data_IF_028503827151
#
_entry.id   IF_028503827151
#
_cell.length_a   1.000
_cell.length_b   1.000
_cell.length_c   1.000
_cell.angle_alpha   90.00
_cell.angle_beta   90.00
_cell.angle_gamma   90.00
#
_symmetry.space_group_name_H-M   'P 1'
#
loop_
_entity.id
_entity.type
_entity.pdbx_description
1 polymer ?
#
# COMPACT_ATOMS: atom_id res chain seq x y z
N UNK A 1 16.24 36.57 15.90
CA UNK A 1 15.38 35.13 15.57
C UNK A 1 15.15 34.82 13.61
N UNK A 2 16.09 34.30 13.16
CA UNK A 2 15.93 34.16 11.94
C UNK A 2 15.25 32.99 11.61
N UNK A 3 13.75 33.44 10.88
CA UNK A 3 13.07 31.92 10.34
C UNK A 3 14.29 32.01 9.09
N UNK A 4 14.72 30.57 9.48
CA UNK A 4 15.59 29.93 7.71
C UNK A 4 14.38 29.25 7.36
N UNK A 5 14.27 29.88 6.86
CA UNK A 5 12.73 29.60 5.48
C UNK A 5 13.41 28.05 4.90
N UNK A 6 12.15 27.29 4.99
CA UNK A 6 12.63 25.69 4.36
C UNK A 6 13.33 26.15 2.98
N UNK A 7 14.41 25.20 3.05
CA UNK A 7 14.89 25.68 1.66
C UNK A 7 14.53 24.40 0.69
N UNK A 8 13.85 24.22 0.07
CA UNK A 8 13.05 23.44 -0.89
C UNK A 8 14.34 22.87 -1.70
N UNK A 9 14.43 21.38 -1.06
CA UNK A 9 15.35 20.43 -1.87
C UNK A 9 14.72 20.47 -3.38
N UNK A 10 15.98 21.48 -4.21
CA UNK A 10 15.90 21.04 -5.81
C UNK A 10 16.68 19.59 -6.17
N UNK A 11 15.79 19.03 -6.83
CA UNK A 11 16.54 17.40 -7.32
C UNK A 11 16.61 17.22 -8.73
N UNK A 12 17.28 16.32 -9.35
CA UNK A 12 17.38 16.11 -10.59
C UNK A 12 17.01 14.23 -10.43
N UNK A 13 16.09 14.17 -11.19
CA UNK A 13 15.78 12.72 -11.69
C UNK A 13 16.74 11.97 -12.46
N UNK A 14 17.23 10.84 -12.01
CA UNK A 14 18.11 10.03 -12.56
C UNK A 14 17.85 8.63 -12.81
N UNK A 15 17.69 8.18 -14.60
CA UNK A 15 17.41 6.57 -14.55
C UNK A 15 18.26 6.52 -15.89
N UNK A 16 18.13 4.78 -15.72
CA UNK A 16 18.58 3.94 -16.51
C UNK A 16 17.98 3.11 -17.13
N UNK A 17 17.49 3.18 -18.44
CA UNK A 17 16.58 2.20 -19.64
C UNK A 17 17.69 1.09 -20.20
N UNK A 18 17.27 -0.25 -19.30
CA UNK A 18 17.74 -1.59 -19.87
C UNK A 18 16.90 -2.07 -20.75
N UNK A 19 16.84 -3.00 -21.53
CA UNK A 19 16.64 -3.97 -22.60
C UNK A 19 15.04 -4.37 -21.56
N UNK A 20 15.41 -4.65 -20.75
CA UNK A 20 14.25 -5.59 -19.60
C UNK A 20 13.23 -4.07 -19.03
N UNK A 21 13.28 -3.18 -19.17
CA UNK A 21 12.93 -2.13 -19.04
C UNK A 21 12.11 -0.89 -19.79
N UNK A 22 11.53 -0.69 -20.87
CA UNK A 22 11.15 -0.05 -21.58
C UNK A 22 9.95 1.02 -21.27
N UNK A 23 10.26 0.92 -19.80
CA UNK A 23 8.94 2.11 -19.19
C UNK A 23 9.68 2.99 -18.13
N UNK A 24 11.20 3.09 -18.37
CA UNK A 24 11.86 4.33 -17.93
C UNK A 24 10.82 5.70 -17.60
N UNK A 25 10.55 6.40 -18.63
CA UNK A 25 9.90 7.44 -18.62
C UNK A 25 9.31 7.51 -17.74
N UNK A 26 8.26 6.61 -17.95
CA UNK A 26 7.10 6.07 -17.40
C UNK A 26 7.09 5.96 -15.29
N UNK A 27 8.30 5.75 -15.56
CA UNK A 27 9.20 5.73 -14.01
C UNK A 27 9.43 6.74 -13.23
N UNK A 28 10.04 7.83 -14.08
CA UNK A 28 10.49 9.11 -13.97
C UNK A 28 9.39 10.39 -13.54
N UNK A 29 8.46 9.61 -14.61
CA UNK A 29 7.14 10.89 -13.94
C UNK A 29 6.47 10.10 -12.51
N UNK A 30 6.01 9.04 -12.82
CA UNK A 30 6.03 8.63 -11.33
C UNK A 30 7.16 9.04 -9.95
N UNK A 31 8.64 8.88 -10.05
CA UNK A 31 9.58 9.46 -9.18
C UNK A 31 9.50 10.89 -9.16
N UNK A 32 9.07 11.89 -10.16
CA UNK A 32 8.34 13.36 -9.92
C UNK A 32 7.21 13.50 -8.86
N UNK A 33 6.65 12.68 -8.90
CA UNK A 33 5.38 12.82 -8.11
C UNK A 33 5.74 12.32 -6.93
N UNK A 34 6.21 10.90 -6.61
CA UNK A 34 7.14 11.02 -5.05
C UNK A 34 8.07 11.94 -4.51
N UNK A 35 8.83 12.81 -4.92
CA UNK A 35 9.32 13.67 -5.07
C UNK A 35 8.79 14.91 -4.45
N UNK A 36 8.20 15.38 -5.28
CA UNK A 36 6.98 16.53 -4.70
C UNK A 36 6.11 16.02 -3.46
N UNK A 37 5.76 15.02 -3.50
CA UNK A 37 4.96 14.03 -2.31
C UNK A 37 5.93 14.41 -1.25
N UNK A 38 7.25 13.94 -0.88
CA UNK A 38 8.29 14.16 0.02
C UNK A 38 8.49 15.63 0.68
N UNK A 39 8.08 16.35 -0.92
CA UNK A 39 8.94 17.90 -0.73
C UNK A 39 9.53 18.41 -1.17
N UNK A 40 10.06 17.73 -2.30
CA UNK A 40 11.27 17.80 -2.82
C UNK A 40 10.97 18.92 -3.83
N UNK A 41 11.50 19.83 -4.84
CA UNK A 41 11.47 20.32 -6.29
C UNK A 41 12.05 19.93 -7.35
N UNK A 42 11.67 18.92 -7.91
CA UNK A 42 12.22 18.17 -9.64
C UNK A 42 12.48 19.14 -10.45
N UNK A 43 13.75 19.40 -10.45
CA UNK A 43 14.33 20.95 -11.51
C UNK A 43 15.45 20.38 -13.09
N UNK A 44 15.16 18.71 -12.90
CA UNK A 44 15.88 18.19 -14.05
C UNK A 44 15.85 17.14 -14.60
N UNK A 45 15.67 15.95 -14.87
CA UNK A 45 15.64 14.74 -15.38
C UNK A 45 16.81 14.35 -16.46
N UNK A 46 17.29 13.15 -16.07
CA UNK A 46 18.31 12.38 -16.76
C UNK A 46 17.71 10.94 -16.88
N UNK A 47 18.39 10.84 -18.20
CA UNK A 47 18.14 8.76 -18.39
C UNK A 47 19.31 8.83 -19.47
N UNK A 48 19.92 7.48 -19.34
CA UNK A 48 20.72 6.18 -19.96
C UNK A 48 20.54 5.33 -20.34
N UNK A 49 20.15 5.10 -21.86
CA UNK A 49 20.01 3.66 -22.21
C UNK A 49 21.35 2.80 -22.07
N UNK A 50 21.06 1.70 -21.74
CA UNK A 50 22.59 0.95 -21.55
C UNK A 50 22.14 -0.45 -21.28
N UNK A 51 22.32 -1.51 -21.45
CA UNK A 51 22.29 -3.00 -21.53
C UNK A 51 22.31 -3.59 -19.91
N UNK A 52 22.86 -2.79 -19.03
CA UNK A 52 22.99 -2.90 -17.86
C UNK A 52 23.39 -1.49 -16.97
N UNK A 53 23.08 -1.75 -16.04
CA UNK A 53 23.48 -0.56 -14.97
C UNK A 53 24.48 -0.62 -14.18
N UNK A 54 25.49 0.46 -14.48
CA UNK A 54 26.77 0.42 -14.26
C UNK A 54 27.07 -0.11 -13.09
N UNK A 55 27.88 -0.94 -12.51
CA UNK A 55 28.11 -1.66 -10.94
C UNK A 55 28.67 -0.61 -10.06
N UNK A 56 29.25 0.53 -10.54
CA UNK A 56 29.77 1.09 -10.18
C UNK A 56 29.58 2.31 -8.91
N UNK A 57 28.48 2.96 -10.71
CA UNK A 57 28.16 4.70 -10.29
C UNK A 57 26.60 4.72 -11.21
N UNK A 58 26.06 3.89 -11.07
CA UNK A 58 24.68 3.53 -11.76
C UNK A 58 24.27 4.25 -12.96
N UNK A 59 25.20 5.34 -13.54
CA UNK A 59 25.24 5.94 -14.66
C UNK A 59 26.85 5.94 -15.24
N UNK A 60 27.03 5.55 -16.44
CA UNK A 60 28.43 6.04 -17.01
C UNK A 60 29.09 6.60 -17.11
N UNK A 61 30.52 7.14 -17.14
CA UNK A 61 31.03 8.29 -16.66
C UNK A 61 30.65 9.33 -17.44
N UNK A 62 30.17 8.94 -18.78
CA UNK A 62 30.14 10.59 -19.82
C UNK A 62 28.73 10.97 -19.15
N UNK A 63 28.06 10.23 -19.20
CA UNK A 63 26.26 10.89 -18.27
C UNK A 63 26.12 11.41 -17.17
N UNK A 64 27.57 11.28 -16.11
CA UNK A 64 28.04 11.51 -14.88
C UNK A 64 28.24 12.87 -15.01
N UNK A 65 29.03 12.76 -16.05
CA UNK A 65 29.73 14.54 -15.96
C UNK A 65 28.49 15.14 -16.72
N UNK A 66 27.62 14.63 -17.36
CA UNK A 66 25.96 15.71 -18.07
C UNK A 66 25.70 15.78 -17.02
N UNK A 67 25.03 15.04 -15.65
CA UNK A 67 24.92 15.28 -14.64
C UNK A 67 25.29 16.41 -13.32
N UNK A 68 26.94 16.50 -13.49
CA UNK A 68 27.15 17.10 -12.85
C UNK A 68 27.05 18.57 -13.28
N UNK A 69 27.10 19.19 -14.77
CA UNK A 69 26.99 19.79 -15.80
C UNK A 69 25.50 21.09 -14.75
N UNK A 70 24.54 19.89 -15.09
CA UNK A 70 22.93 19.53 -14.98
C UNK A 70 22.33 20.61 -12.96
N UNK A 71 23.70 19.84 -12.59
CA UNK A 71 23.53 20.06 -10.96
C UNK A 71 24.16 21.73 -11.11
N UNK A 72 24.71 22.05 -11.39
CA UNK A 72 25.23 23.31 -11.31
C UNK A 72 24.73 24.68 -11.87
N UNK A 73 24.00 24.17 -13.06
CA UNK A 73 23.37 24.83 -14.45
C UNK A 73 21.65 25.14 -13.79
N UNK A 74 21.40 23.94 -13.39
CA UNK A 74 19.99 24.29 -12.14
C UNK A 74 20.10 24.30 -10.91
N UNK A 75 21.30 24.83 -9.92
CA UNK A 75 21.41 24.63 -8.97
C UNK A 75 20.36 23.90 -8.13
N UNK A 76 20.82 22.86 -8.51
CA UNK A 76 20.16 21.41 -7.78
C UNK A 76 20.73 21.27 -6.38
N UNK A 77 19.98 20.76 -5.26
CA UNK A 77 20.92 20.47 -4.09
C UNK A 77 21.26 18.87 -4.41
N UNK A 78 20.70 18.10 -4.74
CA UNK A 78 20.33 16.36 -4.75
C UNK A 78 20.19 15.70 -6.18
N UNK A 79 20.29 14.52 -5.98
CA UNK A 79 19.77 13.36 -7.49
C UNK A 79 19.05 12.40 -6.53
N UNK A 80 18.01 12.23 -7.78
CA UNK A 80 17.12 11.03 -6.88
C UNK A 80 17.60 9.90 -7.98
N UNK A 81 18.06 8.75 -8.06
CA UNK A 81 17.65 7.46 -8.70
C UNK A 81 16.82 6.58 -8.56
N UNK A 82 16.13 6.80 -9.92
CA UNK A 82 14.55 5.64 -9.91
C UNK A 82 14.85 4.25 -9.59
N UNK A 83 15.71 3.33 -9.41
CA UNK A 83 16.32 2.31 -9.01
C UNK A 83 16.97 2.04 -7.37
N UNK A 84 16.97 1.34 -6.87
CA UNK A 84 17.56 0.77 -5.53
C UNK A 84 19.00 0.98 -6.14
N UNK A 85 19.76 1.84 -4.85
CA UNK A 85 21.10 1.50 -5.61
C UNK A 85 21.71 0.81 -4.50
N UNK A 86 22.62 0.22 -4.76
CA UNK A 86 23.53 -0.25 -4.25
C UNK A 86 24.68 0.49 -3.11
N UNK A 87 25.28 0.13 -2.14
CA UNK A 87 26.03 1.08 -1.00
C UNK A 87 27.03 1.40 -1.77
N UNK A 88 28.03 0.66 -2.30
CA UNK A 88 28.68 1.14 -3.49
C UNK A 88 28.55 2.62 -4.39
N UNK A 89 27.21 2.02 -5.00
CA UNK A 89 26.90 3.38 -5.80
C UNK A 89 26.59 4.51 -5.35
N UNK A 90 26.03 4.50 -4.33
CA UNK A 90 25.62 5.52 -3.38
C UNK A 90 26.71 6.47 -3.30
N UNK A 91 27.61 5.69 -2.47
CA UNK A 91 29.05 6.55 -1.84
C UNK A 91 29.70 6.79 -2.77
N UNK A 92 29.92 6.44 -4.20
CA UNK A 92 30.88 6.74 -5.32
C UNK A 92 29.97 7.93 -6.10
N UNK A 93 28.80 7.88 -6.08
CA UNK A 93 27.88 8.96 -6.88
C UNK A 93 28.21 10.43 -5.81
N UNK A 94 27.59 9.97 -4.37
CA UNK A 94 27.89 11.16 -3.35
C UNK A 94 29.25 11.62 -3.43
N UNK A 95 30.42 10.69 -3.31
CA UNK A 95 31.70 11.18 -3.75
C UNK A 95 31.84 12.03 -5.13
N UNK A 96 31.26 11.55 -6.15
CA UNK A 96 31.48 12.22 -7.72
C UNK A 96 30.75 13.74 -7.99
N UNK A 97 29.56 13.45 -7.19
CA UNK A 97 28.28 14.72 -7.71
C UNK A 97 28.33 15.54 -6.34
N UNK A 98 29.77 15.36 -5.31
CA UNK A 98 29.51 16.59 -4.09
C UNK A 98 28.02 17.14 -3.77
N UNK A 99 27.53 16.27 -3.71
CA UNK A 99 26.08 16.89 -3.03
C UNK A 99 25.28 15.15 -2.56
N UNK A 100 23.62 15.33 -2.55
CA UNK A 100 22.99 14.32 -1.52
C UNK A 100 22.31 13.52 -2.69
N UNK A 101 22.56 12.07 -2.74
CA UNK A 101 21.93 11.45 -3.70
C UNK A 101 21.05 9.96 -2.71
N UNK A 102 19.68 10.38 -3.28
CA UNK A 102 19.07 9.10 -2.62
C UNK A 102 18.39 8.54 -3.65
N UNK A 103 18.06 7.06 -3.37
CA UNK A 103 16.97 6.45 -4.32
C UNK A 103 15.61 6.39 -4.30
N UNK A 104 14.94 5.57 -4.91
CA UNK A 104 13.12 5.72 -4.84
C UNK A 104 13.14 4.78 -3.65
N UNK A 105 14.01 4.37 -2.97
CA UNK A 105 13.77 3.19 -1.70
C UNK A 105 13.68 4.52 -0.58
N UNK A 106 14.21 5.27 -0.71
CA UNK A 106 14.72 6.57 0.70
C UNK A 106 13.29 7.46 0.63
N UNK A 107 12.89 7.82 -0.73
CA UNK A 107 12.05 8.76 -0.87
C UNK A 107 10.06 8.25 -0.32
N UNK A 108 10.34 6.56 -1.03
CA UNK A 108 9.14 6.32 -0.08
C UNK A 108 9.39 5.99 1.21
N UNK A 109 10.24 5.92 1.34
CA UNK A 109 10.83 6.01 3.12
C UNK A 109 10.34 7.14 3.89
N UNK A 110 11.04 8.17 3.14
CA UNK A 110 10.10 9.35 3.40
C UNK A 110 8.89 10.05 3.76
N UNK A 111 8.46 9.87 2.93
CA UNK A 111 7.22 10.00 2.54
C UNK A 111 6.00 9.06 3.93
N UNK A 112 6.48 7.82 4.03
CA UNK A 112 5.57 7.36 4.68
C UNK A 112 6.42 7.32 6.18
N UNK A 113 7.56 8.54 6.44
CA UNK A 113 7.89 8.83 7.80
C UNK A 113 6.76 9.96 8.24
N UNK A 114 6.70 11.04 7.38
CA UNK A 114 5.71 12.22 7.72
C UNK A 114 4.00 11.29 7.63
N UNK A 115 3.79 10.11 7.03
CA UNK A 115 2.54 9.58 6.96
C UNK A 115 2.06 8.75 8.17
N UNK A 116 3.22 8.20 8.65
CA UNK A 116 3.13 7.25 9.75
C UNK A 116 2.37 8.43 11.13
N UNK A 117 0.90 8.07 11.19
CA UNK A 117 -0.01 8.32 12.58
C UNK A 117 -0.31 7.59 13.52
N UNK A 118 0.04 6.31 13.30
CA UNK A 118 -0.42 5.34 14.22
C UNK A 118 0.73 4.81 14.98
N UNK A 119 0.73 4.22 16.53
CA UNK A 119 2.58 3.91 16.70
C UNK A 119 2.91 2.58 16.24
N UNK A 120 2.11 1.80 15.62
CA UNK A 120 2.49 0.33 14.61
C UNK A 120 3.38 1.43 13.34
N UNK A 121 1.76 1.96 12.45
CA UNK A 121 2.87 2.39 11.54
C UNK A 121 4.12 3.39 11.69
N UNK A 122 4.45 4.22 12.47
CA UNK A 122 5.63 4.49 13.49
C UNK A 122 6.77 3.38 13.59
N UNK A 123 6.19 2.73 13.73
CA UNK A 123 7.45 1.85 14.42
C UNK A 123 8.02 0.60 13.28
N UNK A 124 6.97 0.63 12.36
CA UNK A 124 7.27 -0.13 11.35
C UNK A 124 8.21 0.78 9.97
N UNK A 125 7.81 1.80 10.11
CA UNK A 125 8.92 2.87 9.50
C UNK A 125 9.98 3.07 9.78
N UNK A 126 10.07 3.21 10.85
CA UNK A 126 11.51 3.42 11.85
C UNK A 126 11.71 1.73 11.71
N UNK A 127 11.53 0.44 11.82
CA UNK A 127 12.25 -0.43 11.57
C UNK A 127 12.58 -0.65 10.14
N UNK A 128 11.98 -0.24 8.94
CA UNK A 128 12.27 -0.62 7.11
C UNK A 128 13.62 0.79 7.56
N UNK A 129 13.28 1.94 8.13
CA UNK A 129 14.61 2.74 8.18
C UNK A 129 15.63 2.73 8.22
N UNK A 130 15.66 1.77 9.58
CA UNK A 130 16.92 1.13 10.17
C UNK A 130 17.32 -0.08 9.06
N UNK A 131 16.61 -1.13 8.85
CA UNK A 131 16.81 -1.80 7.95
C UNK A 131 17.75 -1.44 6.59
N UNK A 132 17.31 -0.73 5.74
CA UNK A 132 17.83 0.22 4.90
C UNK A 132 19.31 0.31 5.04
N UNK A 133 19.57 1.05 6.21
CA UNK A 133 20.36 1.79 6.62
C UNK A 133 21.70 0.73 7.16
N UNK A 134 20.82 -0.18 8.01
CA UNK A 134 21.98 -1.37 8.32
C UNK A 134 23.06 -2.13 7.09
N UNK A 135 22.18 -2.06 6.05
CA UNK A 135 22.13 -2.72 4.81
C UNK A 135 23.31 -1.98 4.03
N UNK A 136 23.31 -0.30 4.12
CA UNK A 136 24.36 0.34 3.57
C UNK A 136 25.73 0.94 4.44
N UNK A 137 25.60 0.31 5.65
CA UNK A 137 26.69 0.14 6.96
C UNK A 137 27.89 -0.42 6.22
N UNK A 138 27.13 -1.91 5.89
CA UNK A 138 27.70 -2.93 5.81
C UNK A 138 28.75 -2.98 4.46
N UNK A 139 28.58 -2.57 3.64
CA UNK A 139 29.20 -1.85 1.91
C UNK A 139 30.01 -0.69 2.47
N UNK A 140 30.26 0.13 3.53
CA UNK A 140 30.91 1.03 3.72
C UNK A 140 32.34 0.69 4.28
N UNK A 141 31.89 -0.27 5.14
CA UNK A 141 33.40 -1.25 5.57
C UNK A 141 34.19 -1.71 4.57
N UNK A 142 33.48 -2.04 3.28
CA UNK A 142 34.49 -2.91 2.62
C UNK A 142 35.52 -2.56 1.49
N UNK A 143 34.93 -0.91 1.20
CA UNK A 143 35.40 0.41 0.46
C UNK A 143 36.34 0.97 1.65
N UNK A 144 36.33 0.78 3.19
CA UNK A 144 36.73 1.53 4.05
C UNK A 144 38.08 0.93 4.20
N UNK A 145 37.78 -1.07 4.03
CA UNK A 145 39.01 -1.86 4.35
C UNK A 145 40.17 -1.94 3.47
N UNK A 146 39.80 -1.15 2.67
CA UNK A 146 40.23 -1.44 1.00
C UNK A 146 41.78 -0.29 0.83
N UNK A 147 41.38 0.27 1.78
CA UNK A 147 42.09 1.83 2.10
C UNK A 147 43.08 1.53 3.37
N UNK A 148 43.03 0.53 4.04
CA UNK A 148 44.25 0.35 5.08
C UNK A 148 44.72 -1.06 4.74
N UNK A 149 45.61 -1.11 4.32
CA UNK A 149 46.73 -1.84 3.95
C UNK A 149 47.69 -2.12 5.64
N UNK A 150 47.01 -3.35 6.29
CA UNK A 150 47.68 -3.89 7.58
C UNK A 150 47.22 -4.48 8.21
N UNK A 151 47.43 -6.24 8.48
CA UNK A 151 46.85 -7.01 8.87
C UNK A 151 47.43 -6.59 10.98
N UNK A 152 46.23 -5.85 11.10
CA UNK A 152 45.79 -6.04 12.55
C UNK A 152 45.22 -4.72 13.34
N UNK A 153 45.30 -3.79 12.46
CA UNK A 153 45.12 -2.60 12.74
C UNK A 153 43.60 -1.99 12.26
N UNK A 154 42.81 -2.23 13.31
CA UNK A 154 41.55 -1.49 13.35
C UNK A 154 41.83 -0.25 13.67
N UNK A 155 41.33 0.26 12.89
CA UNK A 155 41.10 2.34 12.73
C UNK A 155 39.97 2.54 13.41
N UNK A 156 40.12 4.10 14.06
CA UNK A 156 39.43 4.64 14.98
C UNK A 156 37.34 4.61 14.24
N UNK A 157 37.80 4.57 12.89
CA UNK A 157 36.71 4.76 11.82
C UNK A 157 35.84 3.73 11.73
N UNK A 158 36.94 2.14 11.89
CA UNK A 158 36.44 0.93 11.67
C UNK A 158 34.90 0.65 13.43
N UNK A 159 35.99 1.11 14.34
CA UNK A 159 35.04 1.26 15.47
C UNK A 159 34.14 1.64 15.50
N UNK A 160 33.65 2.76 15.47
CA UNK A 160 32.77 3.78 15.15
C UNK A 160 31.32 3.06 14.45
N UNK A 161 31.83 2.20 12.99
CA UNK A 161 30.85 2.09 11.95
C UNK A 161 30.63 0.56 12.61
N UNK A 162 31.52 -0.12 13.46
CA UNK A 162 30.73 -1.27 14.37
C UNK A 162 30.01 -0.46 15.64
N UNK A 163 30.29 0.13 16.28
CA UNK A 163 29.45 0.73 17.07
C UNK A 163 28.14 0.85 16.52
N UNK A 164 28.06 1.80 15.52
CA UNK A 164 27.11 2.21 14.98
C UNK A 164 25.99 1.15 14.67
N UNK A 165 26.67 0.26 14.21
CA UNK A 165 26.30 -1.41 14.05
C UNK A 165 25.50 -2.09 15.34
N UNK A 166 26.30 -2.09 16.03
CA UNK A 166 25.53 -2.56 17.08
C UNK A 166 24.47 -2.08 17.22
N UNK A 167 24.59 -0.55 17.67
CA UNK A 167 22.88 0.36 17.49
C UNK A 167 21.79 -0.29 17.29
N UNK A 168 21.99 0.03 16.09
CA UNK A 168 21.03 -0.05 14.70
C UNK A 168 20.78 -1.50 14.83
N UNK A 169 20.88 -2.95 15.42
CA UNK A 169 20.82 -3.51 15.78
C UNK A 169 20.43 -4.30 16.49
N UNK A 170 20.62 -3.62 17.77
CA UNK A 170 19.96 -3.55 18.88
C UNK A 170 18.09 -2.66 19.09
N UNK A 171 18.78 -1.57 18.40
CA UNK A 171 16.88 -1.18 17.74
C UNK A 171 15.95 -1.97 17.43
N UNK A 172 16.58 -2.54 16.19
CA UNK A 172 15.75 -3.14 14.91
C UNK A 172 14.82 -4.65 16.07
N UNK A 173 15.95 -4.98 16.68
CA UNK A 173 15.86 -6.09 17.63
C UNK A 173 14.39 -5.57 18.94
N UNK A 174 14.64 -4.19 19.65
CA UNK A 174 13.62 -3.92 19.95
C UNK A 174 12.17 -3.15 19.63
N UNK A 175 12.27 -3.07 18.15
CA UNK A 175 11.07 -2.98 17.42
C UNK A 175 10.53 -3.60 16.73
N UNK A 176 11.34 -5.07 16.98
CA UNK A 176 10.30 -6.21 16.04
C UNK A 176 9.95 -6.96 17.44
N UNK A 177 10.48 -6.90 18.59
CA UNK A 177 9.48 -7.25 19.81
C UNK A 177 8.07 -6.03 20.26
N UNK A 178 8.42 -5.27 19.88
CA UNK A 178 7.08 -4.66 19.68
C UNK A 178 6.07 -4.10 18.58
N UNK A 179 6.59 -4.70 17.63
CA UNK A 179 5.42 -5.29 16.96
C UNK A 179 5.00 -6.43 16.81
N UNK A 180 5.28 -7.18 17.43
CA UNK A 180 4.58 -8.50 17.50
C UNK A 180 4.01 -8.32 18.58
N UNK A 181 3.99 -7.95 19.97
CA UNK A 181 2.80 -7.51 20.37
C UNK A 181 1.91 -6.84 20.31
N UNK A 182 1.70 -5.78 19.19
CA UNK A 182 0.83 -5.31 18.40
C UNK A 182 0.43 -5.94 17.76
N UNK A 183 1.28 -7.03 17.26
CA UNK A 183 0.16 -8.49 16.23
C UNK A 183 -0.61 -9.41 17.16
N UNK A 184 0.20 -9.70 18.02
CA UNK A 184 -0.96 -10.15 18.92
C UNK A 184 -1.98 -9.48 19.37
N UNK A 185 -1.89 -8.06 19.76
CA UNK A 185 -2.74 -7.60 20.24
C UNK A 185 -4.27 -7.46 19.03
N UNK A 186 -3.71 -7.46 17.96
CA UNK A 186 -4.95 -7.64 16.45
C UNK A 186 -5.24 -8.87 16.07
N UNK A 187 -4.92 -9.73 16.78
CA UNK A 187 -5.09 -11.21 16.30
C UNK A 187 -6.38 -11.59 17.62
N UNK A 188 -6.34 -10.56 18.72
CA UNK A 188 -7.48 -11.08 19.44
C UNK A 188 -8.65 -10.08 19.16
N UNK A 189 -8.21 -9.11 18.78
CA UNK A 189 -9.67 -8.10 18.28
C UNK A 189 -10.15 -8.88 17.13
N UNK A 190 -9.45 -9.20 15.88
CA UNK A 190 -9.58 -9.72 15.31
C UNK A 190 -10.33 -11.40 15.25
N UNK A 191 -10.08 -12.06 16.33
CA UNK A 191 -10.99 -13.10 16.83
C UNK A 191 -12.28 -12.71 17.40
N UNK A 192 -12.78 -11.82 18.00
CA UNK A 192 -13.78 -11.11 18.13
C UNK A 192 -14.68 -10.81 17.18
N UNK A 193 -13.76 -10.13 16.01
CA UNK A 193 -14.71 -10.03 14.78
C UNK A 193 -15.24 -10.96 14.40
N UNK A 194 -14.26 -12.50 14.31
CA UNK A 194 -14.82 -13.11 13.36
C UNK A 194 -16.39 -14.12 14.36
N UNK A 195 -16.08 -13.90 15.63
CA UNK A 195 -17.48 -14.09 16.35
C UNK A 195 -18.16 -13.13 16.01
N UNK A 196 -18.62 -12.18 15.88
CA UNK A 196 -19.34 -10.95 15.42
C UNK A 196 -20.41 -11.02 14.00
N UNK A 197 -19.27 -12.70 13.18
CA UNK A 197 -19.58 -12.59 11.79
C UNK A 197 -19.66 -11.09 11.13
N UNK A 198 -19.39 -9.86 10.78
CA UNK A 198 -19.19 -8.90 10.44
C UNK A 198 -18.56 -9.40 9.28
N UNK A 199 -18.64 -9.35 8.01
CA UNK A 199 -17.57 -9.17 6.69
C UNK A 199 -17.06 -8.38 6.38
N UNK A 200 -15.55 -8.53 6.16
CA UNK A 200 -14.53 -7.08 5.67
C UNK A 200 -14.09 -7.33 4.09
N UNK A 201 -14.23 -6.08 3.41
CA UNK A 201 -14.23 -5.98 2.40
C UNK A 201 -12.94 -5.12 2.57
N UNK A 202 -11.60 -5.35 2.11
CA UNK A 202 -10.26 -4.55 2.04
C UNK A 202 -10.33 -4.04 0.34
N UNK A 203 -10.19 -2.39 0.23
CA UNK A 203 -9.73 -1.82 -0.57
C UNK A 203 -8.50 -2.00 -0.82
N UNK A 204 -8.45 -2.30 -2.55
CA UNK A 204 -7.01 -2.14 -2.42
C UNK A 204 -6.91 -1.44 -3.72
N UNK A 205 -5.61 -1.39 -4.62
CA UNK A 205 -5.32 -0.66 -5.85
C UNK A 205 -4.26 -0.26 -5.72
N UNK A 206 -3.64 0.53 -6.77
CA UNK A 206 -2.37 1.39 -7.22
C UNK A 206 -3.03 2.85 -6.36
N UNK A 207 -1.33 3.46 -6.25
CA UNK A 207 -1.57 4.68 -4.97
C UNK A 207 -2.36 5.40 -6.12
N UNK A 208 -3.00 6.52 -5.32
CA UNK A 208 -3.77 7.94 -6.05
C UNK A 208 -5.13 7.10 -7.22
N UNK A 209 -5.69 5.55 -6.79
CA UNK A 209 -6.25 5.37 -7.85
C UNK A 209 -7.80 5.89 -7.21
N UNK A 210 -7.91 6.32 -6.15
CA UNK A 210 -9.09 6.96 -5.67
C UNK A 210 -9.70 6.12 -4.43
N UNK A 211 -9.02 5.08 -3.75
CA UNK A 211 -9.29 4.14 -2.92
C UNK A 211 -10.08 5.26 -1.44
N UNK A 212 -9.31 6.18 -0.86
CA UNK A 212 -9.62 7.01 0.09
C UNK A 212 -10.52 7.60 0.09
N UNK A 213 -11.00 8.11 -1.43
CA UNK A 213 -11.94 9.21 -1.58
C UNK A 213 -13.56 7.74 -1.82
N UNK A 214 -12.61 6.75 -2.22
CA UNK A 214 -13.98 5.76 -2.28
C UNK A 214 -14.11 5.33 -1.19
N UNK A 215 -13.61 5.21 0.64
CA UNK A 215 -14.13 5.24 1.47
C UNK A 215 -14.75 6.29 2.17
N UNK A 216 -14.49 7.49 2.10
CA UNK A 216 -15.38 8.64 2.64
C UNK A 216 -16.35 8.75 1.73
N UNK A 217 -16.38 8.67 0.52
CA UNK A 217 -18.18 8.93 -0.12
C UNK A 217 -19.03 7.65 0.17
N UNK A 218 -18.40 6.33 0.50
CA UNK A 218 -19.20 5.27 0.75
C UNK A 218 -19.89 5.65 2.40
N UNK A 219 -18.48 5.97 3.29
CA UNK A 219 -18.99 5.89 4.86
C UNK A 219 -19.15 7.54 5.59
N UNK A 220 -18.99 8.34 4.78
CA UNK A 220 -18.49 9.69 5.43
C UNK A 220 -17.31 9.88 6.20
N UNK A 221 -16.41 8.80 6.21
CA UNK A 221 -15.51 8.74 7.19
C UNK A 221 -14.60 10.01 7.26
N UNK A 222 -14.41 10.85 6.53
CA UNK A 222 -13.43 12.17 6.76
C UNK A 222 -11.94 11.83 6.87
N UNK A 223 -11.68 10.42 6.04
CA UNK A 223 -10.35 10.25 5.88
C UNK A 223 -9.54 11.30 4.98
N UNK A 224 -8.56 11.40 5.15
CA UNK A 224 -7.74 12.39 4.46
C UNK A 224 -7.86 12.09 2.81
N UNK A 225 -7.92 13.11 2.15
CA UNK A 225 -8.16 12.93 0.63
C UNK A 225 -7.20 13.94 0.24
N UNK A 226 -5.83 13.18 -0.43
CA UNK A 226 -5.23 14.44 -1.18
C UNK A 226 -4.74 13.36 -2.38
N UNK A 227 -4.47 14.46 -3.16
CA UNK A 227 -4.27 13.94 -4.72
C UNK A 227 -2.44 13.81 -4.51
N UNK A 228 -2.06 12.92 -3.75
CA UNK A 228 -0.69 12.51 -3.39
C UNK A 228 -0.60 11.41 -3.84
N UNK A 229 0.72 10.66 -3.97
CA UNK A 229 1.33 9.44 -3.52
C UNK A 229 1.07 8.65 -2.26
N UNK A 230 0.56 8.07 -1.81
CA UNK A 230 0.17 7.15 -0.40
C UNK A 230 -0.06 8.69 0.93
N UNK A 231 -1.22 9.05 0.35
CA UNK A 231 -1.98 9.33 1.20
C UNK A 231 -2.70 8.79 2.26
N UNK A 232 -2.70 7.68 2.09
CA UNK A 232 -2.89 6.82 3.38
C UNK A 232 -1.75 5.82 3.56
N UNK A 233 -1.20 5.33 5.19
CA UNK A 233 -0.41 4.87 5.26
C UNK A 233 -0.86 3.48 6.48
N UNK A 234 -1.53 4.29 7.25
CA UNK A 234 -2.23 3.56 7.97
C UNK A 234 -3.52 3.15 7.80
N UNK A 235 -4.02 1.50 8.39
CA UNK A 235 -5.56 0.99 7.31
C UNK A 235 -6.40 1.38 7.91
N UNK A 236 -7.68 2.22 7.70
CA UNK A 236 -8.57 2.95 8.01
C UNK A 236 -9.87 1.73 7.88
N UNK A 237 -10.63 1.04 8.68
CA UNK A 237 -11.77 0.96 9.00
C UNK A 237 -12.66 1.21 9.43
N UNK A 238 -14.08 1.16 8.62
CA UNK A 238 -14.98 1.73 8.78
C UNK A 238 -16.55 1.29 8.32
N UNK A 239 -17.54 0.96 9.02
CA UNK A 239 -18.70 0.53 9.17
C UNK A 239 -19.48 0.58 7.61
N UNK A 240 -20.20 0.09 6.70
CA UNK A 240 -21.01 0.55 5.46
C UNK A 240 -22.69 -0.28 5.78
N UNK A 241 -23.41 0.39 5.86
CA UNK A 241 -25.07 -0.20 5.72
C UNK A 241 -25.21 -0.24 4.74
N UNK A 242 -25.64 -1.81 3.95
CA UNK A 242 -25.81 -2.10 2.58
C UNK A 242 -27.86 -2.21 2.59
N UNK A 243 -28.10 -2.14 1.43
CA UNK A 243 -29.40 -2.99 1.45
C UNK A 243 -29.99 -4.16 1.78
N UNK A 244 -31.13 -3.91 2.94
CA UNK A 244 -31.55 -5.51 3.35
C UNK A 244 -30.74 -5.55 4.82
N UNK A 245 -30.94 -4.51 5.79
CA UNK A 245 -30.26 -4.57 6.83
C UNK A 245 -28.96 -5.13 7.29
N UNK A 246 -27.99 -5.23 5.95
CA UNK A 246 -26.62 -6.06 6.17
C UNK A 246 -25.80 -4.58 6.51
N UNK A 247 -24.63 -5.53 6.88
CA UNK A 247 -23.63 -4.04 7.21
C UNK A 247 -21.89 -5.19 6.77
N UNK A 248 -21.26 -3.96 6.25
CA UNK A 248 -19.84 -4.66 6.06
C UNK A 248 -18.67 -3.34 6.59
N UNK A 249 -17.89 -4.13 7.12
CA UNK A 249 -16.37 -3.24 6.95
C UNK A 249 -15.55 -2.85 6.11
N UNK A 250 -15.38 -2.07 5.63
CA UNK A 250 -14.72 -1.52 4.60
C UNK A 250 -13.58 -0.93 5.34
N UNK A 251 -12.00 -1.39 4.72
CA UNK A 251 -11.15 -1.45 5.29
C UNK A 251 -9.76 -0.73 3.78
N UNK A 252 -9.87 0.70 3.93
CA UNK A 252 -8.18 1.20 3.10
C UNK A 252 -7.39 0.74 3.45
N UNK A 253 -6.51 0.38 2.40
CA UNK A 253 -5.22 -0.39 2.55
C UNK A 253 -4.07 0.79 2.14
N UNK A 254 -2.55 0.46 2.08
CA UNK A 254 -2.17 1.54 1.51
C UNK A 254 -1.77 1.30 0.22
N UNK A 255 -1.62 2.43 -0.64
CA UNK A 255 -1.39 2.09 -2.33
C UNK A 255 -0.03 1.25 -2.48
N UNK A 256 -0.65 0.38 -3.52
CA UNK A 256 0.75 -0.41 -4.03
C UNK A 256 1.22 1.04 -5.54
N UNK A 257 2.42 0.62 -5.51
CA UNK A 257 3.41 1.37 -6.92
C UNK A 257 4.82 0.30 -7.04
N UNK A 258 4.92 0.72 -8.23
CA UNK A 258 6.12 -0.02 -8.88
C UNK A 258 7.18 -0.31 -8.30
N UNK A 259 8.10 -0.83 -8.45
CA UNK A 259 9.59 -1.28 -7.60
C UNK A 259 9.48 -0.94 -5.99
N UNK A 260 8.12 -1.64 -5.66
CA UNK A 260 8.27 -1.64 -4.51
C UNK A 260 9.44 -2.80 -3.48
N UNK A 261 10.71 -1.92 -3.28
CA UNK A 261 11.39 -3.05 -2.79
C UNK A 261 11.03 -4.13 -1.59
N UNK A 262 11.34 -4.79 -1.58
CA UNK A 262 10.99 -6.46 -1.04
C UNK A 262 10.87 -6.11 0.37
N UNK A 263 12.00 -5.39 0.72
CA UNK A 263 12.00 -5.10 2.68
C UNK A 263 11.19 -3.92 3.10
N UNK A 264 10.87 -3.31 2.27
CA UNK A 264 9.45 -2.48 2.54
C UNK A 264 7.86 -3.25 2.83
N UNK A 265 7.54 -4.41 1.33
CA UNK A 265 6.78 -5.64 1.56
C UNK A 265 7.01 -5.76 3.17
N UNK A 266 8.24 -6.31 3.85
CA UNK A 266 8.04 -7.13 4.79
C UNK A 266 7.77 -6.14 5.54
N UNK A 267 8.08 -5.18 5.78
CA UNK A 267 8.27 -3.86 7.02
C UNK A 267 6.60 -3.61 7.22
N UNK A 268 5.92 -3.70 5.89
CA UNK A 268 4.55 -2.99 6.10
C UNK A 268 3.29 -4.17 5.75
N UNK A 269 3.75 -5.58 5.64
CA UNK A 269 3.09 -6.74 5.64
C UNK A 269 1.90 -6.89 6.43
N UNK A 270 2.36 -6.23 7.66
CA UNK A 270 1.28 -6.38 8.94
C UNK A 270 -0.34 -5.27 8.07
N UNK A 271 0.33 -4.04 7.34
CA UNK A 271 -0.39 -3.21 6.80
C UNK A 271 -1.50 -3.89 5.80
N UNK A 272 -0.66 -4.67 5.03
CA UNK A 272 -1.13 -5.12 3.65
C UNK A 272 -1.33 -6.54 4.22
N UNK A 273 -1.50 -6.93 5.25
CA UNK A 273 -2.36 -8.13 5.36
C UNK A 273 -3.51 -7.84 6.08
N UNK A 274 -4.26 -6.78 6.04
CA UNK A 274 -5.30 -6.77 6.17
C UNK A 274 -6.52 -7.33 4.29
N UNK A 275 -5.56 -6.66 3.51
CA UNK A 275 -5.89 -7.44 2.48
C UNK A 275 -6.51 -8.72 2.41
N UNK A 276 -5.22 -10.11 3.40
CA UNK A 276 -4.89 -10.91 3.12
C UNK A 276 -6.08 -11.54 4.25
N UNK A 277 -6.24 -11.27 5.39
CA UNK A 277 -8.21 -11.28 6.19
C UNK A 277 -8.34 -10.55 6.04
N UNK A 278 -9.33 -9.82 4.54
CA UNK A 278 -10.35 -9.54 4.48
C UNK A 278 -11.39 -10.76 3.80
N UNK A 279 -12.83 -10.74 3.23
CA UNK A 279 -13.56 -11.57 3.31
C UNK A 279 -13.41 -11.81 1.51
N UNK A 280 -13.23 -10.01 1.22
CA UNK A 280 -13.35 -9.86 -0.03
C UNK A 280 -12.43 -8.69 -0.48
N UNK A 281 -11.87 -8.28 -1.71
CA UNK A 281 -11.06 -7.75 -2.53
C UNK A 281 -11.87 -6.37 -2.89
N UNK A 282 -11.96 -5.06 -3.06
CA UNK A 282 -12.28 -4.45 -3.46
C UNK A 282 -11.04 -3.42 -4.19
N UNK A 283 -10.65 -4.03 -5.98
CA UNK A 283 -9.81 -3.57 -6.24
C UNK A 283 -10.16 -1.84 -7.05
N UNK A 284 -9.84 -0.90 -6.79
CA UNK A 284 -9.45 0.51 -7.14
C UNK A 284 -8.98 0.41 -8.35
N UNK A 285 -9.19 0.95 -9.40
CA UNK A 285 -8.64 0.89 -10.53
C UNK A 285 -8.44 2.37 -11.58
N UNK A 286 -7.75 3.40 -11.33
CA UNK A 286 -7.99 4.32 -12.08
C UNK A 286 -8.03 4.48 -13.62
N UNK A 287 -9.37 4.17 -14.44
CA UNK A 287 -9.62 4.05 -15.62
C UNK A 287 -9.09 5.25 -16.46
N UNK A 288 -8.86 6.36 -15.99
CA UNK A 288 -7.85 7.61 -17.11
C UNK A 288 -6.59 7.60 -17.04
N UNK A 289 -6.15 6.42 -16.54
CA UNK A 289 -4.88 6.28 -16.32
C UNK A 289 -4.63 5.57 -17.72
N UNK A 290 -3.63 6.15 -18.73
CA UNK A 290 -3.19 5.25 -19.90
C UNK A 290 -2.69 4.09 -19.41
N UNK A 291 -1.65 3.76 -18.43
CA UNK A 291 -1.05 2.65 -17.78
C UNK A 291 -1.87 1.61 -16.43
N UNK A 292 -3.34 1.91 -16.86
CA UNK A 292 -4.02 1.11 -16.10
C UNK A 292 -3.70 -0.36 -16.15
N UNK A 293 -3.76 -1.10 -17.57
CA UNK A 293 -3.32 -2.26 -17.26
C UNK A 293 -2.05 -3.18 -16.58
N UNK A 294 -0.88 -1.98 -16.63
CA UNK A 294 0.23 -1.94 -16.02
C UNK A 294 0.03 -2.08 -13.96
N UNK A 295 -0.83 -0.69 -14.09
CA UNK A 295 -1.61 -0.61 -12.52
C UNK A 295 -2.00 -1.82 -11.56
N UNK A 296 -2.57 -2.50 -12.60
CA UNK A 296 -3.84 -3.66 -12.11
C UNK A 296 -2.91 -4.79 -12.22
N UNK A 297 -1.94 -5.12 -13.02
CA UNK A 297 -0.71 -5.67 -12.73
C UNK A 297 0.05 -5.75 -11.57
N UNK A 298 0.79 -4.79 -11.09
CA UNK A 298 1.70 -4.56 -10.00
C UNK A 298 0.36 -5.11 -8.84
N UNK A 299 -0.60 -4.55 -8.87
CA UNK A 299 -1.39 -4.96 -7.59
C UNK A 299 -1.58 -6.62 -7.54
N UNK A 300 -2.18 -6.91 -8.57
CA UNK A 300 -2.30 -8.76 -8.48
C UNK A 300 -0.98 -9.25 -8.39
N UNK A 301 0.34 -8.56 -9.10
CA UNK A 301 1.87 -9.73 -8.20
C UNK A 301 1.91 -9.16 -7.04
N UNK A 302 1.60 -7.98 -6.24
CA UNK A 302 1.69 -8.05 -4.77
C UNK A 302 0.61 -8.95 -4.11
N UNK A 303 -0.85 -8.85 -4.68
CA UNK A 303 -1.58 -9.53 -3.53
C UNK A 303 -1.34 -11.12 -3.34
N UNK A 304 -0.45 -11.77 -4.57
CA UNK A 304 -0.66 -12.85 -5.14
C UNK A 304 0.94 -13.20 -4.19
N UNK A 305 2.24 -11.88 -4.18
CA UNK A 305 3.18 -12.50 -3.00
C UNK A 305 2.88 -12.43 -1.67
N UNK A 306 1.31 -11.33 -1.14
CA UNK A 306 1.22 -11.52 -0.14
C UNK A 306 0.31 -12.96 0.23
N UNK A 307 -0.08 -13.71 -0.16
CA UNK A 307 -0.68 -15.11 -0.26
C UNK A 307 -2.32 -14.80 -0.52
N UNK A 308 -2.83 -14.04 -1.01
CA UNK A 308 -3.96 -13.37 -1.34
C UNK A 308 -4.52 -14.02 -2.98
N UNK A 309 -4.84 -15.31 -2.83
CA UNK A 309 -5.13 -16.25 -3.87
C UNK A 309 -6.55 -16.51 -3.48
N UNK A 310 -7.27 -16.65 -2.46
CA UNK A 310 -8.48 -17.28 -3.21
C UNK A 310 -9.77 -15.96 -2.41
N UNK A 311 -9.47 -15.15 -2.67
CA UNK A 311 -10.86 -13.73 -1.98
C UNK A 311 -11.67 -13.64 -3.41
N UNK A 312 -12.95 -13.47 -2.77
CA UNK A 312 -13.41 -12.71 -4.63
C UNK A 312 -13.02 -11.17 -4.60
N UNK A 313 -12.81 -10.97 -5.88
CA UNK A 313 -12.31 -9.99 -6.20
C UNK A 313 -13.39 -9.17 -6.76
N UNK A 314 -13.82 -7.83 -6.85
CA UNK A 314 -14.49 -7.04 -7.34
C UNK A 314 -13.56 -5.66 -7.64
N UNK A 315 -13.40 -5.84 -9.26
CA UNK A 315 -12.74 -4.94 -9.75
C UNK A 315 -13.45 -3.04 -10.11
N UNK A 316 -13.34 -2.40 -9.53
CA UNK A 316 -14.11 -1.17 -9.76
C UNK A 316 -13.42 -0.35 -10.58
N UNK A 317 -13.65 0.00 -11.26
CA UNK A 317 -12.90 1.28 -12.69
C UNK A 317 -13.57 2.79 -12.16
N UNK A 318 -12.30 3.40 -11.60
CA UNK A 318 -13.05 4.35 -10.92
C UNK A 318 -12.57 5.76 -12.16
N UNK A 319 -12.68 7.12 -11.67
CA UNK A 319 -12.59 8.10 -12.72
C UNK A 319 -13.52 8.33 -14.09
N UNK A 320 -14.70 7.70 -14.17
CA UNK A 320 -15.63 7.53 -15.35
C UNK A 320 -15.78 8.93 -15.41
N UNK A 321 -16.10 9.92 -14.49
CA UNK A 321 -16.33 11.47 -15.05
C UNK A 321 -14.97 11.78 -16.00
N UNK A 322 -13.95 11.64 -15.93
CA UNK A 322 -12.55 11.69 -17.05
C UNK A 322 -12.37 11.17 -17.57
N UNK A 323 -12.86 9.72 -18.13
CA UNK A 323 -13.13 8.86 -19.30
C UNK A 323 -14.03 9.61 -20.28
N UNK A 324 -13.15 9.94 -21.49
CA UNK A 324 -14.10 10.11 -22.45
C UNK A 324 -15.52 8.91 -23.57
N UNK A 325 -14.55 8.03 -23.45
CA UNK A 325 -14.98 6.43 -24.09
C UNK A 325 -15.50 5.62 -23.14
N UNK A 326 -16.61 5.44 -24.13
CA UNK A 326 -16.86 4.39 -23.31
C UNK A 326 -16.54 2.82 -23.53
N UNK A 327 -15.47 2.68 -23.31
CA UNK A 327 -14.26 1.66 -23.75
C UNK A 327 -15.12 0.06 -22.76
N UNK A 328 -15.76 -1.11 -23.20
CA UNK A 328 -15.97 -1.85 -22.38
C UNK A 328 -14.56 -2.35 -21.01
N UNK A 329 -14.32 -1.62 -20.07
CA UNK A 329 -13.22 -1.87 -19.24
C UNK A 329 -13.29 -3.82 -18.66
N UNK A 330 -12.32 -4.24 -18.80
CA UNK A 330 -12.64 -5.71 -18.49
C UNK A 330 -11.04 -6.21 -17.57
N UNK A 331 -11.35 -6.71 -16.36
CA UNK A 331 -10.86 -7.82 -15.38
C UNK A 331 -10.85 -9.23 -15.73
N UNK A 332 -10.28 -9.87 -16.28
CA UNK A 332 -10.39 -11.37 -16.09
C UNK A 332 -10.55 -12.34 -14.87
N UNK A 333 -9.50 -11.05 -13.94
CA UNK A 333 -9.02 -11.92 -12.52
C UNK A 333 -10.53 -11.31 -12.08
N UNK A 334 -11.13 -10.72 -11.72
CA UNK A 334 -11.66 -10.22 -11.28
C UNK A 334 -12.94 -11.18 -11.21
N UNK A 335 -13.69 -11.22 -10.14
CA UNK A 335 -15.75 -12.30 -10.08
C UNK A 335 -16.18 -11.21 -10.37
N UNK A 336 -16.52 -9.63 -10.43
CA UNK A 336 -17.41 -8.80 -10.80
C UNK A 336 -16.84 -7.03 -11.28
N UNK A 337 -17.09 -7.21 -12.20
CA UNK A 337 -16.54 -5.64 -12.61
C UNK A 337 -17.77 -4.24 -12.45
N UNK A 338 -17.54 -3.28 -12.38
CA UNK A 338 -18.15 -2.00 -12.15
C UNK A 338 -17.54 -1.08 -12.44
N UNK A 339 -18.26 -0.29 -12.97
CA UNK A 339 -17.82 1.49 -14.00
C UNK A 339 -17.86 2.14 -12.50
N UNK A 340 -17.46 3.05 -11.77
CA UNK A 340 -17.64 4.31 -10.78
C UNK A 340 -16.99 5.60 -11.23
N UNK A 341 -17.52 6.47 -10.58
CA UNK A 341 -17.01 7.79 -9.94
C UNK A 341 -17.05 7.72 -8.19
N UNK A 342 -15.96 7.77 -7.79
CA UNK A 342 -16.02 8.15 -6.03
C UNK A 342 -15.84 8.87 -5.80
N UNK A 343 -15.51 10.14 -6.78
CA UNK A 343 -16.03 11.51 -6.50
C UNK A 343 -16.92 12.32 -6.73
N UNK A 344 -17.94 11.60 -7.48
CA UNK A 344 -19.31 12.24 -7.70
C UNK A 344 -20.19 11.16 -7.32
N UNK A 345 -20.23 10.05 -7.22
CA UNK A 345 -20.91 9.04 -6.43
C UNK A 345 -21.66 8.17 -7.33
N UNK A 346 -20.90 8.52 -8.63
CA UNK A 346 -21.77 7.54 -10.05
C UNK A 346 -21.27 6.24 -9.68
N UNK A 347 -22.40 5.35 -9.63
CA UNK A 347 -22.18 3.65 -9.37
C UNK A 347 -22.27 3.08 -7.92
N UNK A 348 -22.27 4.31 -7.12
CA UNK A 348 -21.95 3.40 -5.46
C UNK A 348 -23.31 2.86 -4.58
N UNK A 349 -24.23 3.53 -5.78
CA UNK A 349 -25.42 2.47 -5.18
C UNK A 349 -25.59 1.49 -5.68
N UNK A 350 -24.97 0.87 -6.71
CA UNK A 350 -25.09 -0.73 -7.47
C UNK A 350 -23.74 -1.29 -6.90
N UNK A 351 -23.01 -0.28 -6.57
CA UNK A 351 -21.51 -1.32 -5.63
C UNK A 351 -22.26 -1.90 -4.15
N UNK A 352 -23.00 -0.91 -3.95
CA UNK A 352 -24.43 -1.15 -2.55
C UNK A 352 -24.61 -2.92 -2.17
N UNK A 353 -25.50 -2.96 -4.00
CA UNK A 353 -26.20 -3.50 -4.59
C UNK A 353 -25.53 -4.98 -4.07
N UNK A 354 -24.41 -4.46 -5.12
CA UNK A 354 -23.32 -6.11 -5.43
C UNK A 354 -23.11 -6.62 -4.37
N UNK A 355 -22.31 -5.75 -3.20
CA UNK A 355 -21.94 -5.93 -2.39
C UNK A 355 -23.25 -7.34 -1.20
N UNK A 356 -23.75 -6.23 -1.53
CA UNK A 356 -25.04 -7.04 -0.37
C UNK A 356 -25.57 -8.36 -1.16
N UNK A 357 -25.09 -8.69 -2.83
CA UNK A 357 -25.52 -9.81 -3.33
C UNK A 357 -24.48 -10.86 -3.52
N UNK A 358 -23.25 -10.56 -3.18
CA UNK A 358 -21.98 -11.59 -2.85
C UNK A 358 -22.10 -11.86 -1.18
N UNK A 359 -22.21 -11.41 -0.41
CA UNK A 359 -22.86 -11.76 1.13
C UNK A 359 -23.71 -12.32 1.18
N UNK A 360 -24.26 -12.61 0.24
CA UNK A 360 -25.61 -13.92 0.64
C UNK A 360 -25.35 -14.94 -0.26
N UNK A 361 -23.89 -14.89 -1.04
CA UNK A 361 -23.60 -16.08 -2.02
C UNK A 361 -22.99 -17.33 -0.88
N UNK A 362 -23.98 -18.31 -0.49
CA UNK A 362 -23.62 -19.16 0.26
C UNK A 362 -24.64 -19.41 1.19
N UNK A 363 -25.69 -18.42 1.59
CA UNK A 363 -26.73 -18.13 2.01
C UNK A 363 -28.08 -19.01 1.50
N UNK A 364 -28.89 -19.54 2.30
CA UNK A 364 -30.26 -20.31 2.13
C UNK A 364 -30.94 -19.24 2.49
N UNK A 365 -32.53 -18.57 1.45
CA UNK A 365 -33.27 -17.60 1.78
C UNK A 365 -34.47 -18.65 2.41
N UNK A 366 -35.01 -18.87 3.29
CA UNK A 366 -36.32 -18.67 4.13
C UNK A 366 -37.00 -18.51 4.31
N UNK A 367 -38.28 -18.47 4.52
CA UNK A 367 -39.61 -18.14 4.73
C UNK A 367 -40.37 -19.40 5.71
N UNK A 368 -40.52 -19.00 6.43
CA UNK A 368 -41.18 -19.82 7.73
C UNK A 368 -41.99 -19.12 8.55
N UNK A 369 -43.06 -19.69 9.02
CA UNK A 369 -43.69 -19.54 9.91
C UNK A 369 -42.94 -20.18 11.52
N UNK A 370 -42.29 -19.95 12.10
CA UNK A 370 -41.89 -20.59 13.35
C UNK A 370 -42.98 -20.39 14.76
N UNK A 371 -43.22 -21.64 15.38
CA UNK A 371 -43.85 -21.45 16.52
C UNK A 371 -43.76 -20.73 17.43
N UNK A 372 -43.91 -20.28 18.64
CA UNK A 372 -43.41 -19.13 19.78
C UNK A 372 -42.59 -20.32 20.60
N UNK A 373 -42.82 -21.52 20.56
CA UNK A 373 -42.21 -22.37 21.39
C UNK A 373 -40.88 -23.04 20.91
N UNK A 374 -40.76 -22.55 19.53
CA UNK A 374 -39.22 -23.03 19.21
C UNK A 374 -38.70 -21.37 18.93
N UNK A 375 -38.95 -20.99 20.19
CA UNK A 375 -37.82 -19.18 19.92
C UNK A 375 -36.47 -19.44 19.80
N UNK A 376 -35.61 -20.57 20.38
CA UNK A 376 -34.48 -21.18 20.05
C UNK A 376 -33.83 -21.06 18.71
N UNK A 377 -34.61 -21.03 17.57
CA UNK A 377 -34.48 -21.35 16.08
C UNK A 377 -34.45 -20.05 15.54
N UNK A 378 -35.04 -19.09 16.25
CA UNK A 378 -35.19 -17.79 15.67
C UNK A 378 -34.15 -16.76 16.66
N UNK A 379 -33.63 -17.28 17.75
CA UNK A 379 -32.62 -16.46 18.45
C UNK A 379 -31.31 -16.92 17.32
N UNK A 380 -31.30 -18.22 16.78
CA UNK A 380 -30.13 -18.53 15.83
C UNK A 380 -29.79 -18.00 14.64
N UNK A 381 -31.35 -17.99 14.28
CA UNK A 381 -31.31 -17.14 12.84
C UNK A 381 -30.93 -15.78 13.13
N UNK A 382 -31.49 -15.37 14.09
CA UNK A 382 -30.55 -14.19 13.95
C UNK A 382 -29.37 -13.81 14.54
N UNK A 383 -28.87 -14.48 14.81
CA UNK A 383 -27.16 -14.36 15.63
C UNK A 383 -26.75 -14.46 14.08
N UNK A 384 -27.04 -15.85 13.36
CA UNK A 384 -25.99 -16.53 12.35
C UNK A 384 -26.85 -15.85 11.14
N UNK A 385 -27.52 -15.72 10.82
CA UNK A 385 -28.59 -15.46 9.62
C UNK A 385 -28.69 -13.98 9.37
N UNK A 386 -29.10 -13.56 8.00
CA UNK A 386 -30.24 -12.22 7.89
C UNK A 386 -31.69 -11.92 7.65
N UNK A 387 -32.12 -11.62 8.92
CA UNK A 387 -33.36 -11.39 9.33
C UNK A 387 -33.74 -9.83 8.03
N UNK A 388 -34.56 -10.93 7.09
CA UNK A 388 -34.92 -9.60 5.78
C UNK A 388 -36.26 -8.79 6.36
N UNK A 389 -37.85 -9.81 6.95
CA UNK A 389 -38.79 -9.44 7.37
C UNK A 389 -39.37 -10.25 8.78
N UNK A 390 -39.73 -9.93 9.50
CA UNK A 390 -40.29 -10.67 10.86
C UNK A 390 -41.35 -9.71 11.30
N UNK A 391 -42.41 -11.17 11.14
CA UNK A 391 -43.78 -10.68 11.33
C UNK A 391 -44.04 -11.70 12.55
N UNK A 392 -44.74 -11.02 13.83
CA UNK A 392 -45.51 -11.43 15.08
C UNK A 392 -47.00 -12.19 14.46
N UNK A 393 -47.37 -13.19 14.24
CA UNK A 393 -48.91 -13.87 14.14
C UNK A 393 -49.81 -14.84 15.36
N UNK A 394 -50.43 -14.61 15.33
CA UNK A 394 -51.30 -15.40 16.60
C UNK A 394 -50.77 -16.93 16.26
N UNK A 395 -50.18 -17.69 15.70
CA UNK A 395 -50.04 -18.82 15.18
C UNK A 395 -48.27 -19.50 15.56
N UNK A 396 -47.67 -17.51 15.53
CA UNK A 396 -45.65 -17.88 15.26
C UNK A 396 -45.24 -17.05 14.79
N UNK A 397 -44.03 -16.62 14.56
CA UNK A 397 -43.10 -15.69 14.19
C UNK A 397 -43.45 -15.95 12.51
N UNK A 398 -43.63 -15.42 11.47
CA UNK A 398 -43.38 -15.44 10.30
C UNK A 398 -41.62 -14.59 9.99
N UNK A 399 -41.04 -15.57 9.35
CA UNK A 399 -39.65 -15.06 9.32
C UNK A 399 -39.24 -15.44 7.85
N UNK A 400 -38.72 -14.27 7.19
CA UNK A 400 -37.66 -14.10 6.23
C UNK A 400 -36.68 -13.79 6.43
N UNK A 401 -35.38 -14.63 6.22
CA UNK A 401 -33.92 -14.55 6.31
C UNK A 401 -32.94 -15.26 5.48
N UNK A 402 -32.26 -14.72 5.12
CA UNK A 402 -30.98 -15.88 4.33
C UNK A 402 -30.54 -16.46 5.94
N UNK A 403 -30.04 -17.67 5.43
CA UNK A 403 -29.13 -18.66 6.83
C UNK A 403 -28.10 -18.89 6.26
N UNK A 404 -26.82 -19.12 6.62
CA UNK A 404 -25.83 -20.15 6.46
C UNK A 404 -26.19 -21.76 5.96
N UNK A 405 -25.74 -22.17 5.21
CA UNK A 405 -26.23 -23.76 5.29
C UNK A 405 -25.99 -24.82 6.34
N UNK A 406 -24.85 -24.27 7.56
CA UNK A 406 -24.98 -24.80 8.98
C UNK A 406 -26.36 -24.41 9.99
N UNK A 407 -27.00 -23.61 9.74
CA UNK A 407 -28.19 -23.18 10.42
C UNK A 407 -29.39 -23.42 9.59
N UNK A 408 -29.07 -23.63 8.15
CA UNK A 408 -30.30 -24.30 7.67
C UNK A 408 -30.66 -25.38 8.04
N UNK A 409 -29.63 -26.41 8.14
CA UNK A 409 -29.49 -27.93 8.34
C UNK A 409 -29.92 -28.30 9.35
N UNK A 410 -30.17 -27.26 10.71
CA UNK A 410 -30.82 -27.28 12.19
C UNK A 410 -32.32 -26.84 12.24
N UNK A 411 -32.58 -25.75 10.92
CA UNK A 411 -33.74 -25.44 11.57
C UNK A 411 -35.47 -26.63 10.52
#
# INVERSE_FOLDING_TARGET
MYEMGEQLERVILAGVQTYESDDTVQSLYELRELAETAGAVTVGTIMQSRETIHPATYLGKGKLEELKELLYDLDATGVICDDELSPAQLNNLEQELECKVMDRTMVILDIFAQRAKTSEGKIQVELAQLKYRAARLVGMRASLSRLGGGIGTRGPGEKKLEMDRRLIHSRIGQLKEQLEQVQKHRELIRSQRDRSQVKVAAIVGYTNAGKSTLLNTMTQAGVLEEDQLFATLDPTTRALDLPGKQQILLTDTVGFIRKLPHHLIEAFKSTLEEAKYADMILHVVDASNPQMDEHMQVVYDTLRQLGVSDKKVITLFNTQDLCTDKEQLRDFQADHVLQISAKNGQGLEELKGLLAEVLREGQIYIERLIPYDQAGIIARIRRHGQVVQEEFLAEGISLKAYVPMEVYSQI
#
